data_IF_739017811458
#
_entry.id   IF_739017811458
#
_cell.length_a   1.000
_cell.length_b   1.000
_cell.length_c   1.000
_cell.angle_alpha   90.00
_cell.angle_beta   90.00
_cell.angle_gamma   90.00
#
_symmetry.space_group_name_H-M   'P 1'
#
loop_
_entity.id
_entity.type
_entity.pdbx_description
1 polymer ?
#
# COMPACT_ATOMS: atom_id res chain seq x y z
N UNK A 1 4.75 16.92 1.69
CA UNK A 1 4.87 15.83 0.73
C UNK A 1 5.87 14.33 1.18
N UNK A 2 5.27 13.85 1.54
CA UNK A 2 6.54 12.74 1.57
C UNK A 2 7.17 12.27 0.39
N UNK A 3 8.66 11.92 1.11
CA UNK A 3 9.23 11.38 0.10
C UNK A 3 9.14 9.70 -0.15
N UNK A 4 8.93 9.52 -0.71
CA UNK A 4 8.64 7.73 -0.97
C UNK A 4 9.71 7.36 -1.50
N UNK A 5 9.49 6.01 -0.81
CA UNK A 5 11.10 4.92 -0.51
C UNK A 5 10.43 3.69 -0.96
N UNK A 6 10.96 2.60 -2.03
CA UNK A 6 10.32 1.30 -2.36
C UNK A 6 11.07 0.62 -1.47
N UNK A 7 11.22 -0.78 -1.06
CA UNK A 7 11.38 -1.68 -0.77
C UNK A 7 11.97 -2.34 -1.25
N UNK A 8 12.82 -3.22 -2.01
CA UNK A 8 13.30 -4.44 -2.90
C UNK A 8 12.11 -5.28 -3.11
N UNK A 9 11.61 -5.85 -1.74
CA UNK A 9 10.12 -6.76 -1.77
C UNK A 9 9.38 -6.05 -2.57
N UNK A 10 8.99 -5.02 -2.18
CA UNK A 10 7.58 -4.29 -3.07
C UNK A 10 7.99 -4.14 -4.68
N UNK A 11 9.32 -3.84 -4.86
CA UNK A 11 9.18 -3.71 -6.97
C UNK A 11 9.30 -4.86 -7.67
N UNK A 12 9.21 -6.02 -6.55
CA UNK A 12 9.08 -7.26 -6.70
C UNK A 12 7.36 -7.39 -7.64
N UNK A 13 6.89 -7.08 -6.03
CA UNK A 13 5.85 -7.44 -5.50
C UNK A 13 4.33 -7.00 -6.82
N UNK A 14 4.93 -5.63 -6.64
CA UNK A 14 4.00 -4.22 -7.64
C UNK A 14 4.58 -5.28 -9.11
N UNK A 15 5.49 -5.43 -9.46
CA UNK A 15 5.33 -5.64 -11.05
C UNK A 15 4.91 -7.18 -11.09
N UNK A 16 4.83 -8.34 -10.59
CA UNK A 16 3.84 -9.16 -9.85
C UNK A 16 2.18 -8.74 -10.23
N UNK A 17 1.85 -7.77 -9.09
CA UNK A 17 0.24 -7.67 -9.40
C UNK A 17 -0.21 -7.18 -10.89
N UNK A 18 1.29 -6.24 -11.57
CA UNK A 18 0.84 -5.34 -12.78
C UNK A 18 0.85 -6.63 -14.04
N UNK A 19 1.44 -8.04 -13.56
CA UNK A 19 1.75 -9.20 -14.46
C UNK A 19 0.31 -9.67 -14.25
N UNK A 20 -0.68 -9.70 -13.13
CA UNK A 20 -2.27 -10.49 -12.51
C UNK A 20 -2.86 -9.30 -13.63
N UNK A 21 -2.28 -8.65 -13.86
CA UNK A 21 -3.59 -7.15 -14.17
C UNK A 21 -4.43 -6.46 -13.52
N UNK A 22 -3.42 -6.60 -12.26
CA UNK A 22 -4.13 -5.44 -11.28
C UNK A 22 -4.05 -3.78 -11.68
N UNK A 23 -4.81 -3.08 -11.34
CA UNK A 23 -5.14 -1.84 -12.03
C UNK A 23 -3.91 -1.10 -11.21
N UNK A 24 -2.92 -0.42 -11.81
CA UNK A 24 -2.37 0.76 -11.52
C UNK A 24 -2.28 1.87 -10.78
N UNK A 25 -3.72 2.46 -11.45
CA UNK A 25 -4.66 3.63 -10.89
C UNK A 25 -5.35 3.73 -9.68
N UNK A 26 -5.16 2.27 -9.26
CA UNK A 26 -5.96 2.50 -7.89
C UNK A 26 -5.24 2.19 -6.52
N UNK A 27 -3.57 1.71 -7.38
CA UNK A 27 -2.63 2.08 -5.94
C UNK A 27 -2.42 3.40 -6.28
N UNK A 28 -2.32 4.08 -7.38
CA UNK A 28 -1.81 5.87 -7.73
C UNK A 28 -2.81 6.49 -6.77
N UNK A 29 -4.07 6.13 -6.66
CA UNK A 29 -5.07 6.74 -5.56
C UNK A 29 -4.79 6.95 -4.60
N UNK A 30 -4.11 5.37 -4.06
CA UNK A 30 -4.18 5.43 -2.60
C UNK A 30 -2.65 5.96 -2.10
N UNK A 31 -1.39 5.94 -3.09
CA UNK A 31 -0.57 6.88 -3.01
C UNK A 31 -0.48 8.44 -2.95
N UNK A 32 -1.21 8.99 -3.61
CA UNK A 32 -1.72 10.53 -3.67
C UNK A 32 -1.69 10.52 -2.24
N UNK A 33 -3.01 9.82 -1.80
CA UNK A 33 -3.03 10.22 -0.42
C UNK A 33 -2.30 10.11 0.75
N UNK A 34 -1.57 9.26 0.56
CA UNK A 34 0.02 9.03 1.47
C UNK A 34 0.52 9.95 1.44
N UNK A 35 1.58 10.02 -0.09
CA UNK A 35 2.21 11.17 -0.03
C UNK A 35 1.46 12.74 0.18
N UNK A 36 0.74 12.97 0.45
CA UNK A 36 -0.21 14.42 0.43
C UNK A 36 -0.31 14.69 2.18
N UNK A 37 -0.46 13.55 3.03
CA UNK A 37 -0.22 13.02 4.46
C UNK A 37 -1.59 13.66 4.87
N UNK A 38 -3.17 12.60 3.42
CA UNK A 38 -4.29 12.96 3.86
C UNK A 38 -4.93 11.90 4.71
N UNK A 39 -5.63 11.73 5.10
CA UNK A 39 -6.45 10.53 5.94
C UNK A 39 -7.14 9.84 4.41
N UNK A 40 -6.69 8.01 4.40
CA UNK A 40 -7.34 7.06 3.43
C UNK A 40 -9.11 7.26 3.72
N UNK A 41 -9.73 7.33 3.10
CA UNK A 41 -10.89 7.03 2.74
C UNK A 41 -11.36 5.60 3.48
N UNK A 42 -12.15 5.31 4.26
CA UNK A 42 -12.74 4.02 5.36
C UNK A 42 -12.75 2.91 4.46
N UNK A 43 -13.27 3.12 2.72
CA UNK A 43 -13.17 1.91 2.26
C UNK A 43 -11.64 1.02 2.36
N UNK A 44 -10.44 1.82 2.45
CA UNK A 44 -9.04 1.47 2.35
C UNK A 44 -8.79 0.51 3.56
N UNK A 45 -9.62 0.61 4.38
CA UNK A 45 -8.97 0.04 5.28
C UNK A 45 -8.12 0.32 6.61
N UNK A 46 -7.58 1.20 6.33
CA UNK A 46 -6.30 1.40 7.09
C UNK A 46 -6.37 1.08 8.48
N UNK A 47 -5.39 0.53 8.73
CA UNK A 47 -5.23 -0.12 10.17
C UNK A 47 -3.39 -0.35 10.32
N UNK A 48 -3.46 -0.33 11.87
CA UNK A 48 -2.00 -0.51 12.18
C UNK A 48 -1.95 -2.26 12.45
N UNK A 49 -0.90 -2.89 11.43
CA UNK A 49 -0.85 -4.00 11.63
C UNK A 49 -0.10 -4.68 13.04
N UNK A 50 -0.31 -5.78 13.08
CA UNK A 50 0.00 -6.18 14.77
C UNK A 50 1.58 -6.58 14.77
N UNK A 51 2.45 -6.24 15.43
CA UNK A 51 3.72 -6.12 15.00
C UNK A 51 4.63 -7.86 15.03
N UNK A 52 5.19 -8.04 13.91
CA UNK A 52 6.15 -9.33 13.33
C UNK A 52 7.02 -8.96 13.81
N UNK A 53 8.40 -10.22 13.82
CA UNK A 53 9.59 -10.12 12.81
C UNK A 53 9.53 -9.38 11.29
N UNK A 54 8.96 -9.01 10.72
CA UNK A 54 9.37 -8.51 9.78
C UNK A 54 8.47 -6.81 9.42
N UNK A 55 7.30 -7.40 10.23
CA UNK A 55 6.35 -5.94 10.11
C UNK A 55 6.05 -5.08 11.59
N UNK A 56 7.59 -4.15 12.00
CA UNK A 56 7.49 -3.66 13.28
C UNK A 56 6.52 -2.27 12.72
N UNK A 57 5.85 -1.63 13.65
CA UNK A 57 5.43 -0.53 13.01
C UNK A 57 4.83 0.20 11.70
N UNK A 58 4.45 -0.82 10.99
CA UNK A 58 3.83 -0.57 9.75
C UNK A 58 2.42 -0.78 9.68
N UNK A 59 1.26 -0.31 8.95
CA UNK A 59 0.59 0.16 8.30
C UNK A 59 -0.28 -0.59 7.54
N UNK A 60 -1.19 -1.40 7.53
CA UNK A 60 -1.92 -2.05 6.06
C UNK A 60 -3.50 -1.23 5.54
N UNK A 61 -3.39 -0.96 4.13
CA UNK A 61 -5.03 -0.96 4.18
C UNK A 61 -4.65 -1.68 2.57
N UNK A 62 -6.09 -1.89 2.30
CA UNK A 62 -6.42 -2.51 1.11
C UNK A 62 -7.07 -1.79 0.10
N UNK A 63 -5.98 -2.04 -1.31
CA UNK A 63 -6.33 -1.34 -2.32
C UNK A 63 -7.70 -2.00 -2.91
N UNK A 64 -7.70 -3.66 -2.97
CA UNK A 64 -8.78 -4.32 -3.28
C UNK A 64 -9.02 -5.70 -2.21
N UNK A 65 -10.03 -6.20 -2.20
CA UNK A 65 -10.17 -6.91 -1.01
C UNK A 65 -8.96 -8.20 -0.66
N UNK A 66 -8.21 -8.59 -1.64
CA UNK A 66 -7.52 -9.67 -2.01
C UNK A 66 -5.55 -8.72 -2.69
N UNK A 67 -5.67 -7.52 -2.50
CA UNK A 67 -4.95 -6.93 -2.48
C UNK A 67 -4.67 -5.46 -1.37
N UNK A 68 -2.95 -5.60 -0.61
CA UNK A 68 -3.03 -5.20 0.00
C UNK A 68 -1.37 -4.42 -0.15
N UNK A 69 -1.58 -3.12 0.77
CA UNK A 69 -0.70 -2.37 0.50
C UNK A 69 -0.22 -2.52 1.97
N UNK A 70 0.94 -2.44 2.66
CA UNK A 70 2.00 -2.27 3.59
C UNK A 70 3.38 -1.63 3.71
#
# INVERSE_FOLDING_TARGET
MLKIRYHKQFKKDFKLAMKRGLKADLFEEVLHFLIQEKELPVRYRDHQLTNSKHFQGVRECHIQPDWLLV
#
